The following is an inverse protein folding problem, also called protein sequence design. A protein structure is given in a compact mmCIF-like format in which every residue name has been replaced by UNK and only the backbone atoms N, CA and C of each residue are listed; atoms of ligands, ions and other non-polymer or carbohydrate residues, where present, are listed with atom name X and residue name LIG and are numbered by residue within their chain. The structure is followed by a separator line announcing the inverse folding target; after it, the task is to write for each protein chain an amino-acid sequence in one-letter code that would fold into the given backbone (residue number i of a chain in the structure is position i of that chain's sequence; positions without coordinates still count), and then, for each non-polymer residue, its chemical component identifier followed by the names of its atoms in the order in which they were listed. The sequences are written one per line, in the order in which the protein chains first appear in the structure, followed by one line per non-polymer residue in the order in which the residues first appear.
data_IF_722108162433
#
_entry.id   IF_722108162433
#
_cell.length_a   1.000
_cell.length_b   1.000
_cell.length_c   1.000
_cell.angle_alpha   90.00
_cell.angle_beta   90.00
_cell.angle_gamma   90.00
#
_symmetry.space_group_name_H-M   'P 1'
#
loop_
_entity.id
_entity.type
_entity.pdbx_description
1 polymer ?
#
# COMPACT_ATOMS: atom_id res chain seq x y z
N UNK A 1 -11.71 -0.32 11.37
CA UNK A 1 -12.12 0.37 10.17
C UNK A 1 -13.73 0.26 10.35
N UNK A 2 -14.38 1.53 10.25
CA UNK A 2 -15.67 1.20 10.25
C UNK A 2 -16.35 2.09 8.86
N UNK A 3 -17.67 1.79 8.48
CA UNK A 3 -18.31 2.14 7.32
C UNK A 3 -19.10 3.37 8.29
N UNK A 4 -19.26 4.30 7.71
CA UNK A 4 -20.01 5.81 8.60
C UNK A 4 -20.50 6.37 7.20
N UNK A 5 -21.66 7.11 7.98
CA UNK A 5 -22.43 8.22 6.83
C UNK A 5 -22.04 9.36 7.60
N UNK A 6 -21.76 10.40 6.71
CA UNK A 6 -21.75 11.65 7.13
C UNK A 6 -23.04 12.09 7.18
N UNK A 7 -23.61 12.42 8.03
CA UNK A 7 -25.08 13.18 8.27
C UNK A 7 -25.69 14.29 7.65
N UNK A 8 -24.74 15.12 7.30
CA UNK A 8 -25.07 16.30 6.71
C UNK A 8 -24.53 16.04 5.60
N UNK A 9 -23.93 15.49 4.56
CA UNK A 9 -23.48 15.52 3.13
C UNK A 9 -24.74 14.40 2.79
N UNK A 10 -24.55 13.23 3.89
CA UNK A 10 -25.37 12.47 2.98
C UNK A 10 -24.70 11.21 2.62
N UNK A 11 -23.43 10.84 2.84
CA UNK A 11 -22.47 10.05 1.88
C UNK A 11 -21.51 9.23 2.59
N UNK A 12 -20.92 8.65 2.18
CA UNK A 12 -20.43 7.37 3.13
C UNK A 12 -18.75 7.77 3.30
N UNK A 13 -18.14 7.66 4.61
CA UNK A 13 -16.83 8.08 4.89
C UNK A 13 -16.05 6.03 5.97
N UNK A 14 -15.34 6.89 5.41
CA UNK A 14 -14.02 5.43 5.96
C UNK A 14 -13.50 5.85 7.23
N UNK A 15 -14.35 4.85 8.12
CA UNK A 15 -13.15 5.75 9.94
C UNK A 15 -12.29 4.75 10.71
N UNK A 16 -11.22 5.58 10.37
CA UNK A 16 -10.56 4.71 10.94
C UNK A 16 -10.10 4.20 12.55
N UNK A 17 -10.71 3.71 13.80
CA UNK A 17 -9.88 4.20 15.19
C UNK A 17 -8.26 3.17 15.51
N UNK A 18 -8.00 4.38 16.24
CA UNK A 18 -6.03 3.61 16.61
C UNK A 18 -6.41 4.11 17.97
N UNK A 19 -5.55 3.14 18.77
CA UNK A 19 -4.96 3.64 20.29
C UNK A 19 -4.82 5.26 20.06
N UNK A 20 -4.21 5.84 20.87
CA UNK A 20 -3.99 7.24 20.69
C UNK A 20 -2.41 7.25 20.92
N UNK A 21 -1.84 6.49 20.96
CA UNK A 21 -0.11 5.99 21.13
C UNK A 21 0.21 6.34 19.02
N UNK A 22 -0.95 5.68 18.62
CA UNK A 22 -0.44 5.02 16.89
C UNK A 22 -0.77 6.61 16.51
N UNK A 23 -1.22 7.50 16.75
CA UNK A 23 -1.23 8.77 16.03
C UNK A 23 -0.44 9.46 15.52
N UNK A 24 0.85 8.61 15.72
CA UNK A 24 1.96 9.08 14.36
C UNK A 24 1.28 8.85 12.89
N UNK A 25 0.64 8.00 12.54
CA UNK A 25 -0.27 7.58 11.42
C UNK A 25 -1.23 8.56 10.83
N UNK A 26 -2.05 8.87 11.47
CA UNK A 26 -2.70 10.18 11.74
C UNK A 26 -1.66 11.30 11.19
N UNK A 27 -0.79 11.63 11.70
CA UNK A 27 0.17 12.79 11.29
C UNK A 27 0.71 12.99 10.38
N UNK A 28 1.19 11.59 9.89
CA UNK A 28 1.76 11.33 8.82
C UNK A 28 0.02 11.16 7.49
N UNK A 29 -0.55 10.35 7.34
CA UNK A 29 -1.52 10.72 6.68
C UNK A 29 -2.17 12.02 6.30
N UNK A 30 -1.80 12.95 7.04
CA UNK A 30 -2.97 14.49 6.84
C UNK A 30 -1.53 14.96 6.01
N UNK A 31 -0.55 14.63 5.65
CA UNK A 31 0.64 15.31 4.54
C UNK A 31 0.17 15.21 3.50
N UNK A 32 -0.50 13.62 3.39
CA UNK A 32 -0.44 12.97 2.10
C UNK A 32 -1.38 13.30 0.75
N UNK A 33 -1.84 13.98 -0.16
CA UNK A 33 -2.11 14.15 -0.64
C UNK A 33 -2.23 13.96 -2.71
N UNK A 34 -2.61 12.71 -3.02
CA UNK A 34 -2.39 11.91 -4.15
C UNK A 34 -3.57 11.44 -4.60
N UNK A 35 -3.45 10.96 -6.16
CA UNK A 35 -5.15 10.50 -6.41
C UNK A 35 -5.15 9.13 -6.06
N UNK A 36 -4.24 8.33 -5.88
CA UNK A 36 -4.26 7.09 -5.62
C UNK A 36 -4.13 6.78 -4.12
N UNK A 37 -4.52 7.76 -3.35
CA UNK A 37 -4.56 7.44 -1.84
C UNK A 37 -5.77 8.42 -1.55
N UNK A 38 -6.61 7.36 -0.56
CA UNK A 38 -7.64 8.19 0.17
C UNK A 38 -7.33 9.22 0.80
N UNK A 39 -8.21 10.77 1.02
CA UNK A 39 -8.31 11.83 1.49
C UNK A 39 -8.69 12.04 2.62
N UNK A 40 -7.73 12.43 3.14
CA UNK A 40 -8.49 12.50 4.69
C UNK A 40 -9.33 13.72 4.93
N UNK A 41 -10.32 13.70 5.73
CA UNK A 41 -11.34 14.72 5.76
C UNK A 41 -11.11 15.04 7.00
N UNK A 42 -11.02 14.16 8.13
CA UNK A 42 -11.25 15.31 9.41
C UNK A 42 -10.33 13.89 10.65
N UNK A 43 -9.89 14.57 11.69
CA UNK A 43 -9.39 13.96 12.39
C UNK A 43 -9.41 14.03 13.73
N UNK A 44 -9.83 13.38 14.59
CA UNK A 44 -10.35 13.33 15.85
C UNK A 44 -9.68 12.71 16.94
N UNK A 45 -9.66 13.16 18.39
CA UNK A 45 -8.96 12.48 19.43
C UNK A 45 -10.12 12.44 20.81
N UNK A 46 -10.63 11.01 20.97
CA UNK A 46 -11.30 10.69 22.16
C UNK A 46 -11.23 9.54 23.21
N UNK A 47 -10.75 10.25 24.35
CA UNK A 47 -10.05 9.03 25.36
C UNK A 47 -9.32 8.59 25.09
N UNK A 48 -8.96 7.10 24.82
CA UNK A 48 -7.36 6.50 24.66
C UNK A 48 -7.40 6.21 23.21
N UNK A 49 -8.28 6.88 22.03
CA UNK A 49 -8.39 6.29 20.94
C UNK A 49 -8.09 7.75 19.79
N UNK A 50 -7.93 7.59 18.80
CA UNK A 50 -7.93 8.50 17.59
C UNK A 50 -8.86 8.07 16.65
N UNK A 51 -9.44 9.08 15.95
CA UNK A 51 -10.21 8.23 14.80
C UNK A 51 -9.95 9.38 13.88
N UNK A 52 -9.25 8.25 12.28
CA UNK A 52 -9.33 9.18 11.19
C UNK A 52 -10.14 9.02 10.27
N UNK A 53 -11.10 10.49 9.78
CA UNK A 53 -12.39 10.39 9.05
C UNK A 53 -10.99 10.37 7.25
N UNK A 54 -11.78 9.37 6.66
CA UNK A 54 -11.24 9.37 5.33
C UNK A 54 -12.22 9.32 4.08
N UNK A 55 -11.73 9.76 2.93
CA UNK A 55 -12.59 8.99 1.92
C UNK A 55 -12.55 7.68 2.01
N UNK A 56 -14.25 6.96 2.03
CA UNK A 56 -14.78 5.74 1.44
C UNK A 56 -14.53 4.84 -0.18
N UNK A 57 -13.40 4.23 -0.05
CA UNK A 57 -13.25 3.84 -1.80
C UNK A 57 -14.12 2.86 -1.63
N UNK A 58 -15.17 3.12 -2.46
CA UNK A 58 -16.09 1.92 -2.98
C UNK A 58 -15.37 0.95 -3.84
N UNK A 59 -14.83 -0.11 -3.76
CA UNK A 59 -14.40 -1.30 -4.52
C UNK A 59 -14.05 -2.47 -3.63
N UNK A 60 -13.24 -3.13 -4.21
CA UNK A 60 -12.84 -4.51 -3.46
C UNK A 60 -10.92 -4.13 -3.56
N UNK A 61 -10.36 -5.20 -2.38
CA UNK A 61 -8.85 -5.26 -2.17
C UNK A 61 -8.34 -6.38 -3.46
N UNK A 62 -7.11 -6.02 -4.05
CA UNK A 62 -6.73 -7.28 -4.98
C UNK A 62 -6.93 -8.15 -4.19
N UNK A 63 -6.66 -8.46 -3.20
CA UNK A 63 -6.49 -9.73 -2.59
C UNK A 63 -7.97 -10.55 -2.52
N UNK A 64 -8.92 -9.55 -2.51
CA UNK A 64 -10.53 -10.20 -2.43
C UNK A 64 -11.05 -10.54 -3.75
N UNK A 65 -10.37 -10.02 -4.83
CA UNK A 65 -10.43 -10.35 -6.62
C UNK A 65 -9.64 -11.68 -6.10
N UNK A 66 -8.48 -11.80 -5.42
CA UNK A 66 -7.62 -13.42 -6.06
C UNK A 66 -8.33 -14.47 -5.23
N UNK A 67 -8.87 -13.97 -3.99
CA UNK A 67 -9.46 -14.87 -3.03
C UNK A 67 -10.96 -15.62 -3.92
N UNK A 68 -11.60 -14.75 -4.89
CA UNK A 68 -12.46 -14.98 -5.55
C UNK A 68 -12.25 -15.46 -6.92
N UNK A 69 -11.22 -15.70 -7.42
CA UNK A 69 -11.12 -16.81 -8.33
C UNK A 69 -10.54 -15.58 -9.48
N UNK A 70 -10.47 -14.52 -9.23
CA UNK A 70 -10.08 -13.29 -10.37
C UNK A 70 -8.68 -13.57 -11.22
N UNK A 71 -8.49 -13.64 -12.84
CA UNK A 71 -7.18 -13.84 -12.66
C UNK A 71 -7.42 -12.24 -13.71
N UNK A 72 -6.03 -11.49 -12.94
CA UNK A 72 -5.47 -10.61 -13.58
C UNK A 72 -4.89 -10.50 -15.24
N UNK A 73 -5.46 -9.38 -15.88
CA UNK A 73 -4.65 -9.56 -17.64
C UNK A 73 -2.96 -8.82 -16.61
N UNK A 74 -2.33 -9.31 -18.14
CA UNK A 74 -1.02 -8.44 -18.31
C UNK A 74 -1.20 -7.15 -17.81
N UNK A 75 -1.93 -6.53 -19.21
CA UNK A 75 -2.51 -4.72 -18.74
C UNK A 75 -3.02 -4.59 -17.81
N UNK A 76 -3.69 -5.34 -16.77
CA UNK A 76 -3.96 -4.89 -15.59
C UNK A 76 -2.85 -4.85 -14.61
N UNK A 77 -1.70 -5.74 -14.73
CA UNK A 77 -0.70 -6.15 -13.84
C UNK A 77 0.20 -5.43 -14.03
N UNK A 78 0.63 -4.47 -15.68
CA UNK A 78 0.66 -3.43 -15.92
C UNK A 78 0.64 -1.91 -15.41
N UNK A 79 -0.41 -2.08 -15.18
CA UNK A 79 -1.43 -0.78 -14.97
C UNK A 79 -1.42 -0.37 -13.96
N UNK A 80 -1.31 -1.73 -13.24
CA UNK A 80 -1.48 -1.73 -11.20
C UNK A 80 0.06 -0.95 -10.81
N UNK A 81 1.11 -2.33 -11.19
CA UNK A 81 2.63 -1.46 -11.02
C UNK A 81 2.95 -0.09 -11.16
N UNK A 82 2.44 0.57 -12.75
CA UNK A 82 2.32 1.84 -12.88
C UNK A 82 2.07 2.88 -11.77
N UNK A 83 0.79 2.52 -11.19
CA UNK A 83 0.21 3.49 -10.41
C UNK A 83 0.80 3.17 -9.15
N UNK A 84 1.29 2.20 -8.55
CA UNK A 84 2.00 1.81 -7.66
C UNK A 84 3.47 2.53 -7.11
N UNK A 85 3.99 2.45 -8.54
CA UNK A 85 5.28 3.46 -8.80
C UNK A 85 5.29 4.86 -8.83
N UNK A 86 3.89 5.22 -9.22
CA UNK A 86 3.45 6.86 -9.29
C UNK A 86 3.57 7.27 -7.67
N UNK A 87 2.52 6.48 -7.09
CA UNK A 87 2.65 6.55 -5.41
C UNK A 87 4.26 6.65 -4.57
N UNK A 88 4.86 5.69 -5.27
CA UNK A 88 6.06 5.29 -4.21
C UNK A 88 7.18 6.48 -5.01
N UNK A 89 7.06 6.72 -6.07
CA UNK A 89 7.75 8.31 -6.72
C UNK A 89 6.88 9.40 -5.75
N UNK A 90 5.91 9.74 -5.30
CA UNK A 90 5.27 10.54 -4.95
C UNK A 90 5.80 10.70 -3.52
N UNK A 91 6.16 9.62 -2.61
CA UNK A 91 6.52 9.29 -1.36
C UNK A 91 7.89 9.27 -1.04
N UNK A 92 8.82 9.18 -1.68
CA UNK A 92 9.98 9.25 -1.96
C UNK A 92 10.49 10.31 -1.98
N UNK A 93 10.06 11.20 -2.94
CA UNK A 93 10.36 12.56 -3.06
C UNK A 93 10.08 13.69 -1.88
N UNK A 94 9.50 13.06 -0.61
CA UNK A 94 8.99 13.89 -0.23
C UNK A 94 10.24 14.15 1.14
N UNK A 95 10.20 15.55 1.51
CA UNK A 95 11.48 15.90 2.58
C UNK A 95 10.98 16.33 4.01
N UNK A 96 11.32 15.34 4.78
CA UNK A 96 11.67 13.64 4.29
C UNK A 96 11.31 12.57 3.64
N UNK A 97 11.82 11.58 2.80
CA UNK A 97 10.98 10.92 2.41
C UNK A 97 10.34 9.84 3.35
N UNK A 98 8.98 9.34 2.49
CA UNK A 98 8.02 8.13 3.32
C UNK A 98 8.57 7.12 2.77
N UNK A 99 8.47 6.08 3.42
CA UNK A 99 8.76 4.72 2.80
C UNK A 99 7.11 3.71 3.58
N UNK A 100 6.39 3.20 2.39
CA UNK A 100 5.53 3.11 2.88
C UNK A 100 5.41 1.32 3.65
N UNK A 101 6.06 0.62 3.68
CA UNK A 101 6.95 -0.78 4.40
C UNK A 101 5.68 -1.62 4.15
N UNK A 102 4.56 -1.84 4.08
CA UNK A 102 3.73 -2.26 3.63
C UNK A 102 2.64 -2.68 2.55
N UNK A 103 3.10 -2.76 1.74
CA UNK A 103 2.89 -3.61 -0.01
C UNK A 103 2.33 -4.87 0.23
N UNK A 104 1.02 -5.06 -0.45
CA UNK A 104 0.22 -6.34 -0.75
C UNK A 104 -0.99 -6.05 -1.00
N UNK A 105 -1.56 -6.88 -1.58
CA UNK A 105 -2.76 -7.37 -2.46
C UNK A 105 -3.89 -6.59 -1.39
N UNK A 106 -3.82 -6.84 -0.67
CA UNK A 106 -4.64 -6.39 0.60
C UNK A 106 -4.60 -5.05 1.09
N UNK A 107 -3.81 -4.30 0.68
CA UNK A 107 -3.63 -2.80 0.80
C UNK A 107 -3.64 -2.14 -0.67
N UNK A 108 -4.34 -2.94 -0.92
CA UNK A 108 -4.89 -2.09 -2.61
C UNK A 108 -6.62 -2.60 -3.10
N UNK A 109 -7.01 -1.46 -2.86
CA UNK A 109 -7.96 -1.40 -3.56
C UNK A 109 -8.43 -0.49 -4.92
N UNK A 110 -9.74 -1.69 -5.80
CA UNK A 110 -9.82 -1.29 -6.99
C UNK A 110 -11.22 -0.84 -7.13
N UNK A 111 -11.47 -0.05 -7.50
CA UNK A 111 -12.79 0.49 -7.60
C UNK A 111 -13.20 -0.25 -8.95
N UNK A 112 -14.94 -0.08 -9.50
CA UNK A 112 -15.60 -0.85 -10.63
C UNK A 112 -14.88 0.02 -12.20
N UNK A 113 -14.39 1.47 -11.68
CA UNK A 113 -13.72 1.61 -12.68
C UNK A 113 -12.33 1.86 -12.99
N UNK A 114 -11.83 1.08 -12.18
CA UNK A 114 -10.67 0.27 -12.31
C UNK A 114 -9.70 1.35 -12.08
N UNK A 115 -9.59 2.57 -11.07
CA UNK A 115 -9.19 3.14 -10.49
C UNK A 115 -8.35 2.30 -9.40
N UNK A 116 -7.25 2.67 -8.95
CA UNK A 116 -6.78 1.53 -8.21
C UNK A 116 -6.13 3.17 -6.79
N UNK A 117 -6.00 2.42 -5.74
CA UNK A 117 -6.23 3.49 -4.25
C UNK A 117 -5.12 2.17 -3.60
N UNK A 118 -3.65 3.00 -2.96
CA UNK A 118 -3.08 2.23 -1.98
C UNK A 118 -3.86 2.49 -0.86
N UNK A 119 -4.17 2.07 0.62
CA UNK A 119 -4.54 2.15 1.41
C UNK A 119 -3.72 1.92 2.52
N UNK A 120 -3.94 2.07 4.06
CA UNK A 120 -3.72 1.39 5.44
C UNK A 120 -2.06 1.80 5.29
N UNK A 121 -1.82 2.99 5.89
CA UNK A 121 -0.28 3.87 5.77
C UNK A 121 0.21 3.36 7.58
N UNK A 122 -0.39 2.48 8.06
CA UNK A 122 -0.20 2.32 9.72
C UNK A 122 1.61 1.36 9.50
N UNK A 123 2.20 0.98 8.47
CA UNK A 123 3.39 0.74 8.45
C UNK A 123 4.40 1.46 8.11
N UNK A 124 3.60 3.00 7.93
CA UNK A 124 4.73 3.89 6.98
C UNK A 124 5.29 4.99 7.84
N UNK A 125 6.43 5.79 7.24
CA UNK A 125 7.32 5.94 8.16
C UNK A 125 8.18 7.16 7.39
N UNK A 126 8.19 8.17 8.05
CA UNK A 126 9.75 8.92 7.33
C UNK A 126 11.07 8.34 7.72
N UNK A 127 11.77 8.86 6.74
CA UNK A 127 13.62 8.25 6.58
C UNK A 127 13.89 8.32 7.50
N UNK A 128 13.96 9.29 8.79
CA UNK A 128 14.41 9.42 9.35
C UNK A 128 14.38 8.80 11.12
N UNK A 129 13.07 8.14 10.85
CA UNK A 129 12.90 7.01 11.55
C UNK A 129 12.52 5.34 10.88
N UNK A 130 13.37 5.12 9.99
CA UNK A 130 13.46 4.20 9.20
C UNK A 130 14.37 2.52 9.91
N UNK A 131 14.64 3.33 11.07
CA UNK A 131 15.51 1.83 11.85
C UNK A 131 14.34 1.85 13.15
N UNK A 132 13.91 0.73 13.41
CA UNK A 132 13.54 0.46 14.50
C UNK A 132 13.69 -0.92 15.28
N UNK A 133 13.29 -1.03 16.72
CA UNK A 133 13.37 -2.09 17.62
C UNK A 133 12.40 -3.34 16.99
N UNK A 134 10.83 -2.66 16.12
CA UNK A 134 10.14 -4.06 16.37
C UNK A 134 10.28 -4.33 14.86
N UNK A 135 9.94 -5.31 14.35
CA UNK A 135 9.78 -6.37 12.86
C UNK A 135 8.67 -5.73 12.45
N UNK A 136 8.23 -5.07 11.45
CA UNK A 136 7.35 -4.95 10.50
C UNK A 136 7.64 -5.64 9.59
N UNK A 137 5.99 -5.32 8.62
CA UNK A 137 5.67 -5.89 7.44
C UNK A 137 5.37 -7.25 7.31
N UNK A 138 5.06 -7.65 6.29
CA UNK A 138 3.67 -8.91 6.09
C UNK A 138 4.57 -9.85 5.62
N UNK A 139 4.87 -11.16 6.12
CA UNK A 139 5.63 -12.63 5.27
C UNK A 139 5.15 -12.45 4.30
N UNK A 140 6.33 -13.13 3.45
CA UNK A 140 5.71 -13.09 1.86
C UNK A 140 5.87 -11.75 0.89
N UNK A 141 5.83 -10.66 1.78
CA UNK A 141 6.13 -9.40 1.16
C UNK A 141 7.21 -8.76 1.50
N UNK A 142 7.39 -8.12 3.10
CA UNK A 142 8.19 -7.73 3.28
C UNK A 142 9.55 -8.31 2.99
N UNK A 143 10.51 -7.12 2.59
CA UNK A 143 12.18 -7.34 2.50
C UNK A 143 12.64 -8.32 3.46
N UNK A 144 13.78 -8.62 3.48
CA UNK A 144 14.40 -9.30 4.58
C UNK A 144 15.00 -7.84 5.68
N UNK A 145 15.64 -6.97 5.34
CA UNK A 145 15.81 -6.35 5.89
C UNK A 145 14.35 -5.55 7.00
N UNK A 146 14.15 -5.88 6.52
CA UNK A 146 12.57 -5.24 7.22
C UNK A 146 12.18 -6.34 8.76
N UNK A 147 12.34 -7.43 8.60
CA UNK A 147 12.67 -7.92 9.65
C UNK A 147 13.75 -8.14 10.71
N UNK A 148 14.72 -7.11 9.78
CA UNK A 148 16.05 -6.49 10.80
C UNK A 148 15.40 -5.24 11.29
N UNK A 149 14.77 -4.92 11.09
CA UNK A 149 14.56 -3.14 11.74
C UNK A 149 14.34 -2.33 10.80
N UNK A 150 14.83 -2.60 9.55
CA UNK A 150 15.13 -1.64 8.56
C UNK A 150 14.17 -1.50 7.23
N UNK A 151 13.77 -0.38 6.90
CA UNK A 151 12.79 0.05 5.97
C UNK A 151 13.23 1.55 4.97
N UNK A 152 13.49 0.59 3.82
CA UNK A 152 13.98 1.95 2.66
C UNK A 152 13.37 1.80 1.23
N UNK A 153 13.26 2.62 1.06
CA UNK A 153 12.74 2.84 -0.80
C UNK A 153 12.75 1.63 -0.75
N UNK A 154 14.10 0.54 -1.29
CA UNK A 154 14.35 -0.68 -1.35
C UNK A 154 13.19 -1.78 -1.05
N UNK A 155 13.32 -1.49 0.17
CA UNK A 155 12.11 -2.44 0.85
C UNK A 155 10.77 -2.33 0.34
N UNK A 156 10.13 -0.91 0.23
CA UNK A 156 9.08 -0.89 -0.66
C UNK A 156 9.19 -1.58 -2.52
N UNK A 157 10.23 -1.56 -3.34
CA UNK A 157 10.05 -1.92 -4.56
C UNK A 157 10.38 -3.63 -4.46
N UNK A 158 11.06 -4.13 -3.37
CA UNK A 158 11.00 -5.20 -2.98
C UNK A 158 9.31 -5.86 -2.83
N UNK A 159 8.25 -5.31 -2.08
CA UNK A 159 7.27 -5.28 -1.74
C UNK A 159 6.12 -5.70 -3.26
N UNK A 160 6.85 -4.35 -4.00
CA UNK A 160 5.98 -3.93 -5.61
C UNK A 160 5.97 -5.31 -6.21
N UNK A 161 7.75 -6.05 -5.89
CA UNK A 161 8.17 -6.98 -6.94
C UNK A 161 7.02 -8.57 -6.23
N UNK A 162 7.10 -8.56 -4.74
CA UNK A 162 6.36 -9.62 -4.68
C UNK A 162 4.56 -9.58 -5.01
N UNK A 163 4.15 -8.36 -4.96
CA UNK A 163 2.30 -7.87 -4.93
C UNK A 163 2.40 -8.20 -6.51
N UNK A 164 3.46 -7.93 -7.23
CA UNK A 164 3.06 -8.17 -8.80
C UNK A 164 3.00 -9.49 -9.06
N UNK A 165 4.10 -10.37 -8.68
CA UNK A 165 4.59 -11.82 -8.68
C UNK A 165 2.78 -12.48 -8.42
N UNK A 166 2.18 -12.13 -6.88
CA UNK A 166 1.59 -12.62 -6.62
C UNK A 166 0.13 -12.68 -7.35
N UNK A 167 -0.03 -11.00 -8.36
CA UNK A 167 -1.12 -11.05 -9.05
C UNK A 167 -0.92 -12.04 -10.44
N UNK A 168 0.53 -12.56 -10.70
CA UNK A 168 0.34 -13.29 -11.93
C UNK A 168 -0.06 -14.85 -11.61
N UNK A 169 -0.12 -14.81 -10.41
CA UNK A 169 -0.62 -16.47 -10.08
C UNK A 169 -0.11 -17.70 -10.44
N UNK A 170 -1.10 -18.22 -11.28
CA UNK A 170 -1.29 -19.72 -11.62
C UNK A 170 -0.20 -19.17 -13.58
N UNK A 171 -0.25 -17.97 -13.67
CA UNK A 171 -0.18 -17.42 -15.30
C UNK A 171 1.52 -16.82 -15.22
N UNK A 172 2.01 -16.77 -14.26
CA UNK A 172 3.17 -15.99 -14.05
C UNK A 172 4.22 -16.43 -15.26
N UNK A 173 4.27 -17.91 -15.37
CA UNK A 173 5.22 -18.42 -16.44
C UNK A 173 4.86 -17.75 -17.65
N UNK A 174 3.42 -18.19 -18.24
CA UNK A 174 2.69 -17.84 -19.63
C UNK A 174 3.29 -16.00 -19.54
N UNK A 175 2.92 -15.22 -18.43
CA UNK A 175 3.13 -13.83 -18.17
C UNK A 175 4.25 -13.32 -18.95
N UNK A 176 5.57 -13.71 -18.15
CA UNK A 176 6.84 -13.61 -18.27
C UNK A 176 7.09 -14.34 -19.68
N UNK A 177 6.46 -15.09 -20.56
CA UNK A 177 7.05 -15.38 -22.11
C UNK A 177 5.83 -14.08 -22.44
N UNK A 178 5.02 -13.62 -22.62
CA UNK A 178 4.43 -12.61 -22.97
C UNK A 178 4.68 -11.33 -23.01
N UNK A 179 5.44 -10.83 -22.20
CA UNK A 179 5.93 -9.42 -21.65
C UNK A 179 7.35 -9.96 -20.46
N UNK A 180 8.37 -10.52 -21.04
CA UNK A 180 9.73 -10.56 -20.47
C UNK A 180 10.48 -9.28 -20.10
N UNK A 181 9.53 -8.30 -20.07
CA UNK A 181 10.07 -7.13 -19.15
C UNK A 181 9.41 -6.94 -18.28
N UNK A 182 8.19 -7.45 -17.92
CA UNK A 182 7.39 -7.50 -16.36
C UNK A 182 8.54 -8.67 -15.73
N UNK A 183 9.21 -9.67 -16.40
CA UNK A 183 9.69 -10.69 -15.58
C UNK A 183 11.04 -10.21 -14.60
N UNK A 184 11.30 -9.49 -15.61
CA UNK A 184 12.70 -9.13 -15.64
C UNK A 184 12.57 -7.69 -14.38
N UNK A 185 11.71 -6.94 -14.38
CA UNK A 185 11.41 -6.14 -13.62
C UNK A 185 10.78 -6.78 -12.28
N UNK A 186 9.97 -8.14 -12.05
CA UNK A 186 10.15 -8.75 -10.69
C UNK A 186 10.99 -9.05 -10.20
N UNK A 187 12.22 -9.73 -10.99
CA UNK A 187 13.17 -10.49 -10.85
C UNK A 187 14.05 -9.39 -10.24
N UNK A 188 14.17 -7.84 -10.72
CA UNK A 188 15.03 -6.86 -10.45
C UNK A 188 14.96 -6.44 -8.78
N UNK A 189 13.25 -6.16 -8.63
CA UNK A 189 12.56 -5.54 -7.29
C UNK A 189 13.07 -6.74 -6.17
N UNK A 190 13.11 -8.52 -6.50
CA UNK A 190 13.15 -9.38 -5.70
C UNK A 190 14.50 -9.57 -4.83
N UNK A 191 15.59 -9.07 -5.83
CA UNK A 191 17.17 -9.02 -5.46
C UNK A 191 17.43 -8.79 -4.10
N UNK A 192 17.67 -9.14 -3.12
CA UNK A 192 18.00 -8.96 -2.15
C UNK A 192 19.51 -8.33 -2.39
N UNK A 193 20.27 -6.99 -2.13
CA UNK A 193 21.47 -6.37 -2.59
C UNK A 193 22.44 -7.45 -1.26
N UNK A 194 22.54 -8.25 -1.82
CA UNK A 194 23.85 -8.47 -1.15
C UNK A 194 25.02 -8.35 -1.63
N UNK A 195 25.25 -7.22 -0.05
CA UNK A 195 26.36 -6.38 0.11
C UNK A 195 27.04 -7.01 1.13
#
# INVERSE_FOLDING_TARGET
MYLARDIELGIFRAVKELPIRNKREAGLFRLLNHPSLPQMIDYTERDEYCYIIMEYIQGKTLEQYLEEGYVFSIEEILHIGKVILQVFEYLHSRKPAIYYGDLKPSNLMMTEQKRLYMVDFGSAVFSYNASYKETKGTRGYAAPEQFQGTISAASDFYALGKTLERLCGRKKIPYLFQCPALGKFILKCCRSEQT
#
